data_IF_187076945997
#
_entry.id   IF_187076945997
#
_cell.length_a   1.000
_cell.length_b   1.000
_cell.length_c   1.000
_cell.angle_alpha   90.00
_cell.angle_beta   90.00
_cell.angle_gamma   90.00
#
_symmetry.space_group_name_H-M   'P 1'
#
loop_
_entity.id
_entity.type
_entity.pdbx_description
1 polymer ?
#
# COMPACT_ATOMS: atom_id res chain seq x y z
N UNK A 1 2.04 2.85 18.55
CA UNK A 1 1.72 3.09 17.22
C UNK A 1 2.88 2.39 16.75
N UNK A 2 3.41 1.09 16.43
CA UNK A 2 4.36 0.16 15.45
C UNK A 2 4.26 1.44 14.65
N UNK A 3 5.84 2.41 14.65
CA UNK A 3 6.43 2.81 13.72
C UNK A 3 6.96 2.22 12.10
N UNK A 4 5.91 2.47 11.22
CA UNK A 4 5.82 1.76 10.09
C UNK A 4 7.22 2.55 9.42
N UNK A 5 7.97 1.44 9.34
CA UNK A 5 9.11 1.32 8.46
C UNK A 5 8.99 1.18 6.93
N UNK A 6 10.23 1.74 6.25
CA UNK A 6 10.09 1.72 5.07
C UNK A 6 10.06 0.43 4.48
N UNK A 7 8.85 -0.02 3.06
CA UNK A 7 8.85 -1.05 2.96
C UNK A 7 8.34 -1.07 1.32
N UNK A 8 9.29 -2.58 0.92
CA UNK A 8 9.25 -2.17 -0.34
C UNK A 8 7.65 -2.61 -1.07
N UNK A 9 7.14 -2.37 -2.06
CA UNK A 9 6.01 -2.74 -3.16
C UNK A 9 5.69 -4.03 -3.13
N UNK A 10 6.90 -4.96 -2.93
CA UNK A 10 7.22 -6.31 -3.32
C UNK A 10 6.64 -6.90 -1.31
N UNK A 11 7.46 -6.50 -0.41
CA UNK A 11 7.12 -7.04 0.66
C UNK A 11 5.11 -6.47 1.19
N UNK A 12 4.85 -5.46 0.87
CA UNK A 12 3.17 -5.21 0.35
C UNK A 12 2.37 -5.91 -0.13
N UNK A 13 2.55 -6.04 -1.31
CA UNK A 13 1.74 -7.35 -1.58
C UNK A 13 1.97 -8.44 -1.43
N UNK A 14 3.27 -8.80 -0.70
CA UNK A 14 3.40 -10.31 0.14
C UNK A 14 2.60 -10.42 1.11
N UNK A 15 2.29 -9.14 2.09
CA UNK A 15 1.36 -9.41 3.33
C UNK A 15 0.29 -8.79 2.74
N UNK A 16 -0.06 -8.21 1.93
CA UNK A 16 -1.79 -8.34 1.57
C UNK A 16 -2.36 -9.11 0.79
N UNK A 17 -1.31 -10.38 0.42
CA UNK A 17 -1.67 -11.94 0.02
C UNK A 17 -2.00 -11.34 -1.69
N UNK A 18 -1.88 -10.20 -2.42
CA UNK A 18 -2.10 -10.57 -3.79
C UNK A 18 -0.97 -9.76 -4.50
N UNK A 19 -0.96 -10.09 -5.86
CA UNK A 19 0.08 -10.03 -6.54
C UNK A 19 0.26 -8.38 -6.87
N UNK A 20 1.47 -8.15 -7.48
CA UNK A 20 2.47 -6.95 -7.27
C UNK A 20 1.52 -5.74 -8.33
N UNK A 21 1.05 -6.26 -9.67
CA UNK A 21 0.19 -5.66 -10.37
C UNK A 21 -1.11 -5.53 -9.62
N UNK A 22 -1.93 -6.14 -8.85
CA UNK A 22 -2.51 -5.79 -8.47
C UNK A 22 -2.73 -4.79 -7.61
N UNK A 23 -1.85 -4.61 -6.29
CA UNK A 23 -0.86 -3.65 -5.71
C UNK A 23 -0.82 -2.28 -6.10
N UNK A 24 0.05 -2.60 -7.40
CA UNK A 24 0.22 -1.31 -8.44
C UNK A 24 -1.28 -0.78 -9.19
N UNK A 25 -2.32 -1.21 -9.36
CA UNK A 25 -3.32 -0.79 -10.09
C UNK A 25 -4.09 -0.27 -9.01
N UNK A 26 -3.96 -1.02 -7.57
CA UNK A 26 -4.92 -0.67 -6.23
C UNK A 26 -4.16 1.03 -6.23
N UNK A 27 -2.75 0.78 -5.67
CA UNK A 27 -2.29 2.34 -5.49
C UNK A 27 -2.51 3.26 -6.62
N UNK A 28 -3.05 3.01 -7.60
CA UNK A 28 -3.21 4.17 -8.85
C UNK A 28 -4.26 5.15 -8.53
N UNK A 29 -5.49 3.98 -7.75
CA UNK A 29 -7.16 4.67 -7.33
C UNK A 29 -6.89 5.17 -6.05
N UNK A 30 -5.91 5.19 -5.45
CA UNK A 30 -5.81 6.32 -3.72
C UNK A 30 -5.39 7.60 -4.34
N UNK A 31 -6.47 8.58 -4.30
CA UNK A 31 -6.08 10.19 -4.78
C UNK A 31 -5.28 10.57 -3.30
N UNK A 32 -4.48 11.01 -4.40
CA UNK A 32 -2.87 11.80 -3.44
C UNK A 32 -1.72 10.97 -3.09
N UNK A 33 -2.05 10.03 -3.58
CA UNK A 33 -0.55 8.76 -3.06
C UNK A 33 0.43 9.06 -4.63
N UNK A 34 1.67 9.98 -4.86
CA UNK A 34 2.18 9.80 -5.54
C UNK A 34 3.34 8.42 -5.40
N UNK A 35 3.03 7.50 -5.71
CA UNK A 35 3.96 6.07 -5.51
C UNK A 35 5.16 5.96 -6.52
N UNK A 36 4.56 6.55 -7.53
CA UNK A 36 5.70 6.62 -8.86
C UNK A 36 6.42 5.64 -9.47
N UNK A 37 7.71 5.93 -9.60
CA UNK A 37 8.84 4.67 -9.42
C UNK A 37 10.26 4.75 -8.76
N UNK A 38 9.45 4.90 -7.11
CA UNK A 38 9.99 4.76 -6.17
C UNK A 38 9.93 3.42 -5.64
N UNK A 39 10.92 2.65 -5.09
CA UNK A 39 10.82 1.42 -4.92
C UNK A 39 10.91 1.34 -3.46
N UNK A 40 11.14 2.21 -2.64
CA UNK A 40 10.39 2.24 -1.19
C UNK A 40 9.44 2.97 -0.93
N UNK A 41 8.60 3.00 -0.10
CA UNK A 41 6.92 3.66 0.34
C UNK A 41 7.86 4.25 1.94
N UNK A 42 7.07 5.47 1.73
CA UNK A 42 7.40 6.09 3.46
C UNK A 42 6.28 5.46 4.03
N UNK A 43 6.37 6.30 5.45
CA UNK A 43 5.44 5.45 6.68
C UNK A 43 4.26 5.86 6.11
N UNK A 44 4.18 7.29 6.23
CA UNK A 44 2.86 8.40 5.80
C UNK A 44 2.12 7.45 4.82
N UNK A 45 2.50 7.48 3.60
CA UNK A 45 2.07 6.18 2.33
C UNK A 45 1.62 5.22 3.08
N UNK A 46 2.26 4.26 3.49
CA UNK A 46 2.04 3.13 4.14
C UNK A 46 0.33 2.69 4.69
N UNK A 47 0.34 4.29 5.71
CA UNK A 47 -0.51 4.48 6.55
C UNK A 47 -1.68 4.92 5.66
N UNK A 48 -1.81 5.34 4.62
CA UNK A 48 -2.80 5.49 3.94
C UNK A 48 -3.43 4.50 3.17
N UNK A 49 -2.29 3.52 2.84
CA UNK A 49 -2.54 2.34 2.18
C UNK A 49 -3.15 1.03 2.93
N UNK A 50 -2.45 0.86 3.92
CA UNK A 50 -3.37 -0.10 4.97
C UNK A 50 -5.15 0.76 5.46
N UNK A 51 -4.89 1.99 5.79
CA UNK A 51 -6.50 1.98 5.75
C UNK A 51 -7.46 2.11 4.55
N UNK A 52 -6.90 2.64 3.40
CA UNK A 52 -8.03 1.62 1.98
C UNK A 52 -7.97 0.53 1.76
N UNK A 53 -6.83 -0.60 2.19
CA UNK A 53 -6.78 -1.83 1.82
C UNK A 53 -7.53 -2.38 3.10
N UNK A 54 -8.00 -2.02 4.03
CA UNK A 54 -8.26 -2.50 5.34
C UNK A 54 -9.57 -2.55 5.34
N UNK A 55 -10.57 -0.76 5.13
CA UNK A 55 -11.67 -0.41 5.09
C UNK A 55 -12.19 -0.99 4.04
N UNK A 56 -11.36 -1.63 3.09
CA UNK A 56 -11.82 -2.30 1.53
C UNK A 56 -12.17 -3.76 1.75
N UNK A 57 -11.67 -4.35 3.12
CA UNK A 57 -11.59 -5.88 3.12
C UNK A 57 -12.84 -5.68 4.25
N UNK A 58 -13.25 -4.83 4.99
CA UNK A 58 -14.26 -4.87 5.80
C UNK A 58 -15.88 -4.72 5.20
N UNK A 59 -15.91 -4.18 3.98
CA UNK A 59 -16.77 -4.12 2.93
C UNK A 59 -17.56 -5.22 2.29
N UNK A 60 -16.92 -6.38 2.60
CA UNK A 60 -16.95 -7.53 2.18
C UNK A 60 -17.45 -8.64 3.15
#
# INVERSE_FOLDING_TARGET
>A
MEYLRFKSKAELAREFGISRETLRLKLKQIEGLDTGRRQLLYPWELRVIYREFWEGQRAT
#
